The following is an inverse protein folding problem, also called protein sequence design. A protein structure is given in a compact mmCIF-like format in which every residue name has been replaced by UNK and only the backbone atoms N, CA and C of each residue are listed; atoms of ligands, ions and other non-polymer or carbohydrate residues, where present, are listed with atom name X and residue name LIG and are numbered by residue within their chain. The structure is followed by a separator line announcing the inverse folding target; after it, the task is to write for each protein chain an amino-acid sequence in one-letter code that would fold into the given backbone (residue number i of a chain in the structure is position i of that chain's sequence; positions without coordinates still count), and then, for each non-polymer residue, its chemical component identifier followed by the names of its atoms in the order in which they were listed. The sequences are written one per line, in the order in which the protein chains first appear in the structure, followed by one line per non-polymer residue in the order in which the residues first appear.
data_IF_397836762291
#
_entry.id   IF_397836762291
#
_cell.length_a   1.000
_cell.length_b   1.000
_cell.length_c   1.000
_cell.angle_alpha   90.00
_cell.angle_beta   90.00
_cell.angle_gamma   90.00
#
_symmetry.space_group_name_H-M   'P 1'
#
loop_
_entity.id
_entity.type
_entity.pdbx_description
1 polymer ?
#
# COMPACT_ATOMS: atom_id res chain seq x y z
N UNK A 1 -7.84 -18.78 5.27
CA UNK A 1 -7.25 -17.38 5.87
C UNK A 1 -7.60 -16.57 5.15
N UNK A 2 -8.26 -15.18 5.77
CA UNK A 2 -9.25 -14.46 4.62
C UNK A 2 -7.82 -13.80 4.33
N UNK A 3 -7.89 -12.58 3.21
CA UNK A 3 -6.91 -11.98 2.36
C UNK A 3 -7.42 -10.46 2.46
N UNK A 4 -6.52 -9.67 3.13
CA UNK A 4 -6.84 -8.23 3.79
C UNK A 4 -6.33 -7.06 2.74
N UNK A 5 -6.43 -6.11 2.58
CA UNK A 5 -6.22 -5.27 1.89
C UNK A 5 -6.61 -3.91 2.32
N UNK A 6 -6.11 -3.37 2.88
CA UNK A 6 -5.76 -1.61 3.58
C UNK A 6 -5.43 -0.94 2.69
N UNK A 7 -5.85 0.06 2.17
CA UNK A 7 -5.05 0.88 1.05
C UNK A 7 -5.89 2.92 1.71
N UNK A 8 -4.68 3.20 1.54
CA UNK A 8 -4.66 4.02 1.62
C UNK A 8 -3.83 5.69 0.72
N UNK A 9 -4.53 6.19 -0.13
CA UNK A 9 -4.44 7.48 -0.77
C UNK A 9 -3.94 9.04 0.42
N UNK A 10 -2.93 9.27 -0.11
CA UNK A 10 -2.59 10.09 0.12
C UNK A 10 -2.57 11.78 -0.45
N UNK A 11 -2.67 12.61 0.09
CA UNK A 11 -2.52 13.94 -0.51
C UNK A 11 -1.50 14.48 -0.98
N UNK A 12 -0.59 13.72 -0.99
CA UNK A 12 0.94 14.03 -1.42
C UNK A 12 1.39 13.12 -2.16
N UNK A 13 2.46 14.09 -3.17
CA UNK A 13 3.36 12.69 -3.87
C UNK A 13 4.99 13.07 -3.68
N UNK A 14 5.42 11.85 -3.58
CA UNK A 14 6.67 12.02 -3.14
C UNK A 14 7.56 11.15 -3.93
N UNK A 15 9.47 11.46 -3.70
CA UNK A 15 10.22 10.84 -4.29
C UNK A 15 11.75 10.36 -3.00
N UNK A 16 11.26 9.84 -2.95
CA UNK A 16 11.90 8.76 -1.19
C UNK A 16 13.70 9.21 -1.94
N UNK A 17 14.24 8.93 -2.93
CA UNK A 17 15.54 9.44 -3.70
C UNK A 17 16.11 10.88 -4.00
N UNK A 18 15.08 11.21 -4.26
CA UNK A 18 15.25 12.99 -4.34
C UNK A 18 15.28 13.91 -2.43
N UNK A 19 14.44 13.07 -2.17
CA UNK A 19 13.57 13.79 -0.46
C UNK A 19 13.39 15.01 -0.64
N UNK A 20 12.46 14.53 -2.07
CA UNK A 20 11.23 15.67 -2.47
C UNK A 20 9.62 15.37 -2.02
N UNK A 21 9.01 16.22 -1.79
CA UNK A 21 7.28 16.22 -1.48
C UNK A 21 6.50 17.57 -1.80
N UNK A 22 5.44 17.16 -2.72
CA UNK A 22 4.92 17.98 -2.94
C UNK A 22 3.21 17.70 -2.76
N UNK A 23 1.90 18.43 -3.42
CA UNK A 23 0.55 18.04 -3.00
C UNK A 23 0.61 17.01 -4.21
N UNK A 24 -0.69 16.27 -4.12
CA UNK A 24 -0.82 15.03 -5.34
C UNK A 24 -1.79 15.68 -6.37
N UNK A 25 -1.78 15.11 -7.46
CA UNK A 25 -2.92 14.99 -8.11
C UNK A 25 -3.45 14.07 -8.58
N UNK A 26 -4.56 14.06 -9.45
CA UNK A 26 -5.43 12.97 -9.58
C UNK A 26 -4.71 11.51 -10.54
N UNK A 27 -3.45 11.83 -11.35
CA UNK A 27 -2.93 11.19 -11.47
C UNK A 27 -1.48 10.50 -10.62
N UNK A 28 -1.52 11.37 -9.86
CA UNK A 28 0.41 11.08 -9.21
C UNK A 28 0.40 11.11 -7.37
N UNK A 29 -0.03 10.25 -6.90
CA UNK A 29 -0.14 10.14 -5.76
C UNK A 29 0.08 9.14 -4.19
N UNK A 30 0.60 9.47 -3.30
CA UNK A 30 1.83 8.34 -2.60
C UNK A 30 0.33 7.33 -2.06
N UNK A 31 0.69 6.44 -1.79
CA UNK A 31 -0.30 4.99 -1.10
C UNK A 31 0.73 4.58 0.19
N UNK A 32 -0.10 4.22 1.40
CA UNK A 32 0.16 3.36 2.34
C UNK A 32 -0.55 1.94 1.95
N UNK A 33 -0.21 0.82 2.32
CA UNK A 33 -0.76 -0.69 2.08
C UNK A 33 -0.76 -1.12 3.10
N UNK A 34 -1.24 -2.46 3.44
CA UNK A 34 -1.28 -3.02 4.56
C UNK A 34 -1.89 -4.52 3.92
N UNK A 35 -0.87 -5.25 3.51
CA UNK A 35 -1.66 -6.43 2.88
C UNK A 35 -1.40 -8.09 3.36
N UNK A 36 -2.03 -8.28 3.45
CA UNK A 36 -2.51 -9.98 4.29
C UNK A 36 -2.71 -11.17 3.39
N UNK A 37 -1.93 -12.12 2.81
CA UNK A 37 -2.21 -13.41 2.23
C UNK A 37 -1.53 -14.41 2.65
N UNK A 38 -2.56 -15.66 2.50
CA UNK A 38 -1.49 -16.55 2.76
C UNK A 38 -0.05 -16.63 2.70
N UNK A 39 0.39 -16.13 2.08
CA UNK A 39 2.36 -16.02 1.78
C UNK A 39 3.01 -14.73 2.84
N UNK A 40 1.76 -14.47 3.70
CA UNK A 40 2.80 -13.12 4.69
C UNK A 40 1.37 -12.24 4.58
N UNK A 41 2.01 -11.26 5.73
CA UNK A 41 1.75 -9.92 6.08
C UNK A 41 2.83 -9.15 5.40
N UNK A 42 2.30 -8.04 4.69
CA UNK A 42 3.50 -6.78 4.14
C UNK A 42 2.80 -4.97 4.47
N UNK A 43 3.45 -4.35 4.98
CA UNK A 43 3.42 -2.48 4.53
C UNK A 43 4.01 -2.33 3.65
N UNK A 44 3.01 -1.55 2.83
CA UNK A 44 3.87 -1.11 1.34
C UNK A 44 3.76 0.16 1.10
N UNK A 45 4.53 1.30 0.95
CA UNK A 45 4.53 2.82 0.63
C UNK A 45 5.14 2.82 -0.83
N UNK A 46 4.02 3.58 -1.73
CA UNK A 46 4.45 4.04 -2.69
C UNK A 46 4.90 5.58 -3.24
N UNK A 47 5.70 5.97 -4.13
CA UNK A 47 6.58 7.44 -3.84
C UNK A 47 6.33 7.64 -5.61
N UNK A 48 4.94 8.39 -5.60
CA UNK A 48 4.88 8.78 -6.79
C UNK A 48 5.13 9.26 -7.74
N UNK A 49 6.16 10.76 -7.40
CA UNK A 49 7.02 11.54 -7.98
C UNK A 49 8.44 10.66 -8.64
N UNK A 50 9.08 9.48 -8.40
CA UNK A 50 9.83 8.62 -8.80
C UNK A 50 9.49 6.99 -9.23
N UNK A 51 8.03 6.74 -8.69
CA UNK A 51 7.32 5.67 -8.93
C UNK A 51 8.05 4.16 -8.75
N UNK A 52 8.75 4.89 -7.51
CA UNK A 52 9.31 3.77 -6.45
C UNK A 52 8.22 3.01 -5.22
N UNK A 53 8.52 2.40 -5.12
CA UNK A 53 7.96 1.09 -3.44
C UNK A 53 9.16 0.54 -2.70
N UNK A 54 8.46 0.77 -1.66
CA UNK A 54 9.25 0.51 -0.17
C UNK A 54 8.26 -0.36 0.44
N UNK A 55 8.67 -1.74 0.91
CA UNK A 55 7.60 -2.87 1.15
C UNK A 55 8.61 -3.40 2.74
N UNK A 56 7.76 -3.73 3.33
CA UNK A 56 8.00 -4.22 4.46
C UNK A 56 7.17 -5.45 5.29
N UNK A 57 7.74 -6.62 5.79
CA UNK A 57 7.48 -7.32 5.79
C UNK A 57 6.95 -7.89 7.36
N UNK A 58 5.95 -8.11 7.98
CA UNK A 58 5.54 -8.25 9.28
C UNK A 58 5.37 -9.53 9.80
N UNK A 59 6.37 -9.37 10.54
CA UNK A 59 7.18 -10.67 11.59
C UNK A 59 5.99 -11.38 11.68
N UNK A 60 5.43 -10.82 13.13
CA UNK A 60 4.48 -10.99 13.60
C UNK A 60 3.13 -10.26 12.68
N UNK A 61 1.84 -10.88 12.74
CA UNK A 61 0.86 -10.41 12.12
C UNK A 61 0.19 -10.37 13.10
N UNK A 62 -0.53 -9.50 13.56
CA UNK A 62 -1.68 -9.14 14.97
C UNK A 62 -2.75 -9.52 14.48
N UNK A 63 -3.42 -10.15 15.46
CA UNK A 63 -4.84 -10.90 14.89
C UNK A 63 -5.85 -10.08 14.22
N UNK A 64 -5.94 -8.19 14.82
CA UNK A 64 -6.48 -7.12 14.05
C UNK A 64 -5.42 -6.40 13.08
N UNK A 65 -5.06 -6.77 12.03
CA UNK A 65 -4.35 -6.05 11.29
C UNK A 65 -5.15 -4.88 10.71
N UNK A 66 -6.07 -4.51 10.70
CA UNK A 66 -6.74 -3.35 10.66
C UNK A 66 -6.97 -2.53 10.96
N UNK A 67 -7.01 -2.76 12.65
CA UNK A 67 -6.48 -1.61 13.39
C UNK A 67 -4.93 -1.26 13.60
N UNK A 68 -4.01 -2.13 13.35
CA UNK A 68 -2.50 -1.49 13.29
C UNK A 68 -2.50 -1.01 11.90
N UNK A 69 -3.00 -0.99 11.26
CA UNK A 69 -3.10 -0.21 9.41
C UNK A 69 -3.24 1.16 9.59
N UNK A 70 -4.89 1.46 10.36
CA UNK A 70 -5.82 2.50 11.09
C UNK A 70 -4.64 3.31 11.84
N UNK A 71 -4.29 2.28 12.69
CA UNK A 71 -3.80 3.43 14.14
C UNK A 71 -1.98 3.92 13.31
N UNK A 72 -1.28 3.00 12.98
CA UNK A 72 0.08 3.61 12.35
C UNK A 72 0.05 4.35 11.42
N UNK A 73 -1.34 4.03 10.67
CA UNK A 73 -1.17 5.45 9.37
C UNK A 73 -1.71 6.78 9.91
N UNK A 74 -2.51 6.89 10.59
CA UNK A 74 -2.99 7.90 11.64
C UNK A 74 -2.10 8.56 12.08
N UNK A 75 -0.98 8.09 13.00
CA UNK A 75 0.11 8.18 13.33
C UNK A 75 0.97 9.02 12.74
N UNK A 76 1.24 8.80 11.52
CA UNK A 76 2.18 9.37 10.63
C UNK A 76 2.14 10.15 9.70
N UNK A 77 0.52 9.78 8.75
CA UNK A 77 0.18 10.32 7.77
C UNK A 77 -1.11 11.01 7.95
N UNK A 78 -1.75 11.05 9.47
CA UNK A 78 -2.94 11.48 9.15
C UNK A 78 -3.53 12.83 8.53
N UNK A 79 -2.61 13.68 8.80
CA UNK A 79 -2.87 15.30 8.05
C UNK A 79 -2.74 14.86 6.58
N UNK A 80 -2.49 13.75 6.24
CA UNK A 80 -2.33 13.76 4.16
C UNK A 80 -3.19 12.79 4.21
N UNK A 81 -3.80 11.81 4.69
CA UNK A 81 -4.90 11.23 4.23
C UNK A 81 -6.35 11.52 3.51
N UNK A 82 -6.01 11.39 1.89
CA UNK A 82 -7.19 11.54 1.32
C UNK A 82 -8.02 10.53 1.07
N UNK A 83 -7.82 9.40 1.49
CA UNK A 83 -8.81 8.38 1.13
C UNK A 83 -8.88 6.95 1.74
N UNK A 84 -9.48 5.96 2.62
CA UNK A 84 -9.21 4.83 2.98
C UNK A 84 -10.22 3.79 2.54
N UNK A 85 -9.66 2.50 2.22
CA UNK A 85 -10.15 1.69 1.56
C UNK A 85 -9.76 0.62 2.73
N UNK A 86 -10.96 -0.82 3.12
CA UNK A 86 -10.62 -1.40 3.87
C UNK A 86 -11.21 -2.54 3.18
N UNK A 87 -10.47 -4.03 2.33
CA UNK A 87 -11.13 -4.69 1.35
C UNK A 87 -10.60 -6.33 2.44
N UNK A 88 -11.62 -7.03 2.29
CA UNK A 88 -11.21 -8.44 2.79
C UNK A 88 -12.12 -9.47 2.17
N UNK A 89 -11.57 -10.93 1.66
CA UNK A 89 -12.39 -11.70 1.22
C UNK A 89 -11.52 -12.62 1.79
N UNK A 90 -11.91 -14.10 1.42
CA UNK A 90 -11.66 -15.42 1.63
C UNK A 90 -11.43 -15.50 0.59
N UNK A 91 -11.56 -14.92 -0.61
CA UNK A 91 -11.62 -15.76 -2.21
C UNK A 91 -9.80 -15.97 -2.43
N UNK A 92 -8.88 -15.08 -1.81
CA UNK A 92 -7.83 -15.20 -2.10
C UNK A 92 -7.28 -13.59 -3.51
N UNK A 93 -6.29 -13.48 -3.82
CA UNK A 93 -5.96 -12.37 -4.97
C UNK A 93 -7.33 -12.31 -6.10
N UNK A 94 -7.95 -13.14 -6.36
CA UNK A 94 -8.96 -12.75 -7.31
C UNK A 94 -10.37 -12.15 -6.41
N UNK A 95 -10.11 -12.21 -5.22
CA UNK A 95 -11.21 -11.52 -4.81
C UNK A 95 -10.86 -10.48 -4.22
N UNK A 96 -9.80 -9.61 -3.76
CA UNK A 96 -9.38 -8.60 -3.83
C UNK A 96 -9.65 -8.13 -5.31
N UNK A 97 -9.13 -8.20 -6.35
CA UNK A 97 -9.37 -7.53 -7.62
C UNK A 97 -10.63 -7.47 -8.27
N UNK A 98 -11.46 -8.47 -7.22
CA UNK A 98 -13.38 -8.00 -7.87
C UNK A 98 -13.70 -6.90 -6.47
N UNK A 99 -13.21 -6.79 -5.31
CA UNK A 99 -13.60 -5.37 -4.52
C UNK A 99 -13.24 -4.83 -4.84
N UNK A 100 -11.86 -4.64 -5.50
CA UNK A 100 -11.04 -3.50 -6.11
C UNK A 100 -12.03 -2.68 -7.28
N UNK A 101 -12.21 -3.24 -8.23
CA UNK A 101 -13.17 -3.10 -9.29
C UNK A 101 -14.76 -2.45 -9.06
N UNK A 102 -15.27 -3.12 -8.02
CA UNK A 102 -16.39 -2.69 -7.31
C UNK A 102 -16.54 -1.30 -6.75
N UNK A 103 -15.21 -0.99 -6.04
CA UNK A 103 -15.23 1.09 -5.80
C UNK A 103 -14.67 1.75 -6.93
N UNK A 104 -14.55 0.91 -7.91
CA UNK A 104 -13.84 1.76 -9.22
C UNK A 104 -12.59 1.68 -9.08
N UNK A 105 -11.87 0.85 -8.42
CA UNK A 105 -10.14 0.99 -8.55
C UNK A 105 -9.92 0.33 -9.43
N UNK A 106 -8.90 0.41 -10.13
CA UNK A 106 -7.89 -0.62 -10.75
C UNK A 106 -7.83 -1.89 -9.99
N UNK A 107 -8.34 -3.14 -10.69
CA UNK A 107 -8.41 -4.82 -10.04
C UNK A 107 -6.58 -4.56 -9.94
N UNK A 108 -5.72 -3.97 -10.49
CA UNK A 108 -4.57 -4.62 -10.96
C UNK A 108 -3.58 -4.70 -9.84
N UNK A 109 -3.07 -6.02 -9.72
CA UNK A 109 -2.06 -5.77 -8.54
C UNK A 109 -0.60 -6.54 -8.89
N UNK A 110 0.21 -5.35 -8.51
CA UNK A 110 1.34 -5.89 -8.94
C UNK A 110 2.43 -6.58 -8.00
N UNK A 111 2.98 -7.52 -8.68
CA UNK A 111 3.45 -8.91 -7.41
C UNK A 111 4.81 -8.79 -7.50
N UNK A 112 5.85 -7.78 -6.28
CA UNK A 112 6.91 -7.85 -6.62
C UNK A 112 8.08 -9.19 -7.01
N UNK A 113 9.08 -9.28 -6.93
CA UNK A 113 10.09 -10.06 -7.43
C UNK A 113 9.95 -11.13 -5.88
N UNK A 114 9.50 -10.75 -4.54
CA UNK A 114 9.37 -11.69 -3.56
C UNK A 114 8.19 -12.07 -3.21
N UNK A 115 7.04 -11.82 -4.12
CA UNK A 115 5.92 -12.73 -4.50
C UNK A 115 4.82 -12.16 -3.49
N UNK A 116 5.62 -10.33 -3.05
CA UNK A 116 4.50 -9.77 -2.60
C UNK A 116 3.29 -9.10 -3.52
N UNK A 117 2.41 -9.38 -3.64
CA UNK A 117 1.06 -7.98 -4.28
C UNK A 117 0.77 -6.93 -3.42
N UNK A 118 1.03 -5.63 -4.32
CA UNK A 118 0.46 -4.45 -4.13
C UNK A 118 -0.14 -3.39 -4.94
N UNK A 119 -1.39 -3.06 -4.91
CA UNK A 119 -1.96 -1.84 -5.47
C UNK A 119 -1.40 -1.11 -5.92
N UNK A 120 -1.68 -0.71 -7.36
CA UNK A 120 -0.98 0.66 -8.28
C UNK A 120 -2.02 1.40 -8.97
N UNK A 121 -1.94 2.96 -9.27
CA UNK A 121 -2.87 3.20 -10.35
C UNK A 121 -3.00 2.83 -11.56
N UNK A 122 -3.86 2.73 -12.17
CA UNK A 122 -4.21 2.09 -13.64
C UNK A 122 -2.94 3.44 -14.26
N UNK A 123 -2.23 2.53 -15.21
CA UNK A 123 -1.25 3.21 -16.27
C UNK A 123 0.30 3.54 -15.41
N UNK A 124 0.28 2.65 -14.23
CA UNK A 124 1.28 3.38 -13.35
C UNK A 124 2.65 2.15 -13.61
N UNK A 125 3.86 2.10 -12.91
CA UNK A 125 4.26 1.02 -12.97
C UNK A 125 5.76 1.00 -11.71
N UNK A 126 5.67 0.87 -10.86
CA UNK A 126 6.14 1.05 -9.77
C UNK A 126 6.88 -0.24 -9.84
N UNK A 127 8.45 0.05 -8.83
CA UNK A 127 9.60 -1.27 -9.04
C UNK A 127 10.30 -0.47 -7.97
N UNK A 128 10.65 -1.36 -7.33
CA UNK A 128 11.68 -0.94 -6.16
C UNK A 128 13.06 -0.73 -6.94
N UNK A 129 13.02 1.01 -6.53
CA UNK A 129 14.28 1.99 -6.71
C UNK A 129 15.16 2.45 -5.94
N UNK A 130 15.14 2.57 -4.97
CA UNK A 130 15.75 2.83 -3.35
C UNK A 130 15.08 1.70 -2.76
N UNK A 131 16.31 2.02 -1.20
CA UNK A 131 15.68 1.24 -0.02
C UNK A 131 15.34 2.04 1.26
N UNK A 132 14.73 1.54 2.10
CA UNK A 132 14.21 2.13 3.30
C UNK A 132 15.70 2.36 4.52
N UNK A 133 15.88 3.51 4.58
CA UNK A 133 17.47 3.40 5.68
C UNK A 133 16.79 3.31 7.22
N UNK A 134 15.29 2.59 7.37
CA UNK A 134 15.10 1.79 8.97
C UNK A 134 14.18 1.20 8.55
N UNK A 135 13.56 -0.07 9.22
CA UNK A 135 12.17 -0.90 8.92
C UNK A 135 11.41 0.04 9.88
N UNK A 136 10.33 -0.46 10.37
CA UNK A 136 8.84 0.17 11.53
C UNK A 136 10.24 -0.38 12.59
N UNK A 137 9.91 0.39 13.87
CA UNK A 137 10.29 -0.62 15.04
C UNK A 137 8.64 -0.59 15.40
N UNK A 138 8.92 -2.22 15.98
CA UNK A 138 8.05 -2.83 16.48
C UNK A 138 7.77 -2.57 18.14
#
# INVERSE_FOLDING_TARGET
MNTVLVLFFLTIQSSYQRNEESEATEEAFDTIQFIVTDKGAWRVKTFASDQDVHAWAIQEVPDDIIDLAVDSTNEEYGDVIAQAFILETNKGIAGLQRELRQRGLSEHLEIARTGMPYWTPEGSSYSAKSSPNKPLAH
#
